data_IF_607975346160
#
_entry.id   IF_607975346160
#
_cell.length_a   1.000
_cell.length_b   1.000
_cell.length_c   1.000
_cell.angle_alpha   90.00
_cell.angle_beta   90.00
_cell.angle_gamma   90.00
#
_symmetry.space_group_name_H-M   'P 1'
#
loop_
_entity.id
_entity.type
_entity.pdbx_description
1 polymer ?
#
# COMPACT_ATOMS: atom_id res chain seq x y z
N UNK A 1 8.30 -15.82 -0.32
CA UNK A 1 6.83 -14.67 -0.06
C UNK A 1 6.24 -14.59 1.32
N UNK A 2 6.33 -13.45 2.23
CA UNK A 2 6.14 -13.29 3.80
C UNK A 2 4.25 -12.98 3.65
N UNK A 3 3.96 -13.20 4.66
CA UNK A 3 2.39 -12.22 4.77
C UNK A 3 2.57 -12.11 5.91
N UNK A 4 1.76 -11.14 6.63
CA UNK A 4 1.88 -10.54 7.76
C UNK A 4 0.42 -9.77 8.05
N UNK A 5 0.00 -9.54 9.58
CA UNK A 5 -0.78 -8.80 9.93
C UNK A 5 -0.46 -7.19 9.95
N UNK A 6 -1.19 -6.19 9.68
CA UNK A 6 -1.13 -4.74 9.87
C UNK A 6 -1.66 -5.02 11.50
N UNK A 7 -0.66 -4.20 12.26
CA UNK A 7 -1.21 -3.74 13.79
C UNK A 7 -1.90 -2.49 13.56
N UNK A 8 -2.94 -2.12 14.48
CA UNK A 8 -3.62 -1.10 14.83
C UNK A 8 -2.59 0.09 15.66
N UNK A 9 -2.55 1.13 15.07
CA UNK A 9 -1.62 1.90 15.56
C UNK A 9 -2.26 2.47 17.42
N UNK A 10 -3.69 2.23 17.21
CA UNK A 10 -4.78 2.56 18.95
C UNK A 10 -4.08 1.48 19.83
N UNK A 11 -4.12 0.18 19.26
CA UNK A 11 -4.11 -0.94 20.67
C UNK A 11 -2.68 -1.55 20.45
N UNK A 12 -1.97 -1.38 18.88
CA UNK A 12 -1.04 -2.54 19.04
C UNK A 12 -1.25 -3.86 18.59
N UNK A 13 -2.35 -3.84 18.71
CA UNK A 13 -2.83 -5.66 17.82
C UNK A 13 -2.95 -5.45 16.49
N UNK A 14 -2.63 -6.93 16.27
CA UNK A 14 -3.01 -7.62 14.80
C UNK A 14 -4.39 -7.10 14.16
N UNK A 15 -4.49 -6.52 12.80
CA UNK A 15 -5.58 -5.98 12.18
C UNK A 15 -6.65 -7.12 11.66
N UNK A 16 -7.74 -7.56 11.48
CA UNK A 16 -8.20 -8.69 10.43
C UNK A 16 -7.97 -8.00 8.88
N UNK A 17 -7.96 -8.93 8.31
CA UNK A 17 -7.89 -8.83 6.75
C UNK A 17 -7.28 -7.35 6.33
N UNK A 18 -6.21 -7.10 6.88
CA UNK A 18 -4.94 -5.81 6.58
C UNK A 18 -3.81 -6.65 6.66
N UNK A 19 -2.77 -7.14 5.37
CA UNK A 19 -2.22 -7.78 5.26
C UNK A 19 -0.78 -7.29 4.67
N UNK A 20 0.00 -6.84 5.19
CA UNK A 20 1.38 -6.98 4.36
C UNK A 20 1.90 -8.25 3.63
N UNK A 21 2.14 -7.99 2.06
CA UNK A 21 2.23 -9.31 1.80
C UNK A 21 4.34 -8.70 0.95
N UNK A 22 5.32 -9.46 0.90
CA UNK A 22 6.46 -9.13 0.60
C UNK A 22 6.83 -10.23 -0.03
N UNK A 23 6.98 -9.90 -1.12
CA UNK A 23 7.53 -11.04 -2.48
C UNK A 23 9.20 -11.15 -2.16
N UNK A 24 9.85 -12.09 -2.55
CA UNK A 24 11.27 -12.61 -2.68
C UNK A 24 11.85 -11.67 -3.22
N UNK A 25 11.26 -10.59 -4.23
CA UNK A 25 12.02 -9.55 -4.86
C UNK A 25 12.54 -8.38 -4.00
N UNK A 26 11.90 -8.45 -3.12
CA UNK A 26 11.51 -7.31 -2.08
C UNK A 26 10.34 -5.72 -2.50
N UNK A 27 9.57 -6.63 -2.81
CA UNK A 27 8.39 -5.46 -3.15
C UNK A 27 7.18 -5.58 -1.81
N UNK A 28 6.33 -4.89 -1.88
CA UNK A 28 5.75 -4.64 -0.48
C UNK A 28 4.13 -4.54 -1.03
N UNK A 29 3.62 -5.60 -0.75
CA UNK A 29 2.39 -5.08 -1.08
C UNK A 29 1.43 -4.87 0.33
N UNK A 30 0.38 -4.02 0.21
CA UNK A 30 -1.25 -3.69 1.18
C UNK A 30 -1.96 -4.28 0.61
N UNK A 31 -2.75 -5.54 0.99
CA UNK A 31 -3.95 -6.41 1.19
C UNK A 31 -4.85 -6.17 1.98
N UNK A 32 -6.17 -5.48 1.29
CA UNK A 32 -7.61 -5.24 2.00
C UNK A 32 -8.45 -6.33 2.01
N UNK A 33 -8.71 -6.86 2.87
CA UNK A 33 -9.79 -8.42 2.36
C UNK A 33 -9.33 -9.45 0.91
N UNK A 34 -9.55 -9.44 -0.01
CA UNK A 34 -9.25 -9.89 -0.98
C UNK A 34 -8.74 -9.21 -2.37
N UNK A 35 -8.34 -7.66 -2.15
CA UNK A 35 -8.05 -6.61 -2.95
C UNK A 35 -6.49 -6.44 -2.73
N UNK A 36 -5.83 -5.79 -3.78
CA UNK A 36 -4.93 -5.74 -3.32
C UNK A 36 -4.55 -3.91 -3.28
N UNK A 37 -4.41 -3.22 -2.44
CA UNK A 37 -4.79 -1.45 -2.88
C UNK A 37 -3.64 -1.09 -2.85
N UNK A 38 -2.26 -1.34 -2.48
CA UNK A 38 -1.24 -0.70 -3.08
C UNK A 38 0.04 -1.72 -2.98
N UNK A 39 0.58 -1.25 -4.02
CA UNK A 39 2.21 -2.05 -4.15
C UNK A 39 3.36 -0.97 -4.20
N UNK A 40 4.37 -1.25 -2.78
CA UNK A 40 5.75 -0.46 -3.44
C UNK A 40 6.60 -1.65 -4.19
N UNK A 41 7.06 -1.24 -4.97
CA UNK A 41 8.49 -1.88 -5.29
C UNK A 41 9.95 -1.46 -5.01
N UNK A 42 10.47 -2.99 -4.81
CA UNK A 42 11.59 -2.67 -4.31
C UNK A 42 12.63 -1.70 -4.76
N UNK A 43 13.44 -0.93 -4.34
CA UNK A 43 14.43 0.41 -4.36
C UNK A 43 15.85 -0.81 -5.23
N UNK A 44 15.74 -0.43 -6.69
CA UNK A 44 17.09 -1.33 -7.46
C UNK A 44 18.07 -0.41 -7.80
N UNK A 45 19.32 -0.38 -7.67
CA UNK A 45 20.43 0.26 -8.09
C UNK A 45 19.61 1.22 -9.23
N UNK A 46 18.89 0.88 -10.60
CA UNK A 46 19.09 1.67 -12.11
C UNK A 46 17.37 2.30 -11.21
N UNK A 47 16.48 2.55 -10.65
CA UNK A 47 15.63 3.58 -10.31
C UNK A 47 16.20 4.18 -9.07
N UNK A 48 16.36 5.53 -9.21
CA UNK A 48 17.02 6.61 -8.45
C UNK A 48 15.33 6.83 -7.16
N UNK A 49 14.08 6.34 -7.83
CA UNK A 49 12.69 6.12 -6.68
C UNK A 49 12.62 4.93 -6.41
N UNK A 50 11.71 4.60 -5.59
CA UNK A 50 10.88 3.35 -5.44
C UNK A 50 9.41 3.94 -5.99
N UNK A 51 8.85 3.51 -7.19
CA UNK A 51 7.44 3.83 -7.45
C UNK A 51 6.58 2.66 -7.05
N UNK A 52 5.56 3.99 -6.63
CA UNK A 52 4.33 3.01 -5.68
C UNK A 52 3.03 2.88 -7.07
N UNK A 53 2.36 1.87 -7.03
CA UNK A 53 1.29 1.49 -7.17
C UNK A 53 -0.03 1.37 -6.74
N UNK A 54 -0.99 2.47 -7.39
CA UNK A 54 -2.14 1.78 -6.32
C UNK A 54 -3.45 0.92 -7.16
N UNK A 55 -4.22 0.41 -6.62
CA UNK A 55 -5.51 -0.03 -7.19
C UNK A 55 -6.42 1.31 -7.55
N UNK A 56 -7.05 1.32 -8.94
CA UNK A 56 -8.39 1.88 -8.64
C UNK A 56 -9.59 1.85 -7.51
N UNK A 57 -9.22 0.92 -6.50
CA UNK A 57 -9.92 1.02 -5.48
C UNK A 57 -9.62 1.52 -4.04
N UNK A 58 -8.04 2.10 -4.06
CA UNK A 58 -7.00 2.85 -3.38
C UNK A 58 -7.89 2.91 -2.37
N UNK A 59 -9.31 4.03 -1.93
CA UNK A 59 -9.64 5.17 -1.77
C UNK A 59 -11.27 4.10 -1.14
N UNK A 60 -11.37 2.63 -1.10
CA UNK A 60 -12.73 1.91 -1.09
C UNK A 60 -13.33 2.38 0.14
N UNK A 61 -12.87 2.31 1.55
CA UNK A 61 -13.04 2.08 2.64
C UNK A 61 -12.53 3.03 3.56
N UNK A 62 -13.27 3.62 4.64
CA UNK A 62 -12.35 4.20 5.63
C UNK A 62 -11.25 3.60 6.33
N UNK A 63 -11.17 1.72 6.80
CA UNK A 63 -10.54 1.61 7.06
C UNK A 63 -9.44 0.80 5.66
N UNK A 64 -9.80 0.76 4.83
CA UNK A 64 -8.55 0.57 4.32
C UNK A 64 -7.81 1.69 3.92
N UNK A 65 -8.76 2.58 3.47
CA UNK A 65 -7.77 4.07 3.20
C UNK A 65 -6.68 4.50 4.83
N UNK A 66 -7.14 3.96 5.93
CA UNK A 66 -6.77 4.28 7.43
C UNK A 66 -4.99 3.19 7.15
N UNK A 67 -4.95 2.34 6.80
CA UNK A 67 -4.20 1.10 6.52
C UNK A 67 -3.14 1.55 5.82
N UNK A 68 -3.79 1.71 3.82
CA UNK A 68 -3.15 2.37 3.24
C UNK A 68 -2.18 3.48 3.81
N UNK A 69 -2.70 4.67 4.36
CA UNK A 69 -2.07 5.18 4.76
C UNK A 69 -0.72 4.98 5.66
N UNK A 70 -1.25 4.04 6.38
CA UNK A 70 0.33 3.66 7.35
C UNK A 70 1.03 2.74 6.49
N UNK A 71 0.51 1.89 5.81
CA UNK A 71 1.83 1.22 4.51
C UNK A 71 2.32 2.27 4.42
N UNK A 72 1.91 3.84 3.39
CA UNK A 72 2.70 4.18 2.70
C UNK A 72 3.44 5.26 3.52
N UNK A 73 2.88 5.33 4.73
CA UNK A 73 3.29 6.35 5.71
C UNK A 73 3.07 7.77 5.51
N UNK A 74 1.80 8.05 5.09
CA UNK A 74 1.25 9.67 4.27
C UNK A 74 -0.24 9.55 4.56
N UNK A 75 -0.94 10.29 4.53
CA UNK A 75 -2.39 11.04 4.70
C UNK A 75 -2.96 10.49 3.08
N UNK A 76 -4.05 10.72 2.88
CA UNK A 76 -4.84 10.74 1.78
C UNK A 76 -4.77 11.85 0.82
N UNK A 77 -4.35 13.25 1.38
CA UNK A 77 -4.25 14.21 0.69
C UNK A 77 -3.37 14.18 0.15
N UNK A 78 -2.42 13.39 0.65
CA UNK A 78 -0.86 13.29 0.05
C UNK A 78 -0.48 12.35 -1.01
N UNK A 79 -1.60 11.39 -0.85
CA UNK A 79 -1.79 10.18 -2.04
C UNK A 79 -2.24 11.02 -3.34
N UNK A 80 -3.58 11.84 -3.02
CA UNK A 80 -4.39 12.37 -4.30
C UNK A 80 -3.58 13.41 -4.72
N UNK A 81 -2.04 13.93 -3.98
CA UNK A 81 -1.12 14.83 -4.44
C UNK A 81 -0.62 14.05 -5.77
N UNK A 82 -0.09 13.15 -4.93
CA UNK A 82 1.18 11.63 -5.75
C UNK A 82 0.50 11.40 -7.11
N UNK A 83 -0.81 11.15 -6.46
CA UNK A 83 -1.76 10.65 -8.08
C UNK A 83 -1.86 11.53 -9.39
N UNK A 84 -2.04 13.08 -8.57
CA UNK A 84 -2.37 13.87 -9.48
C UNK A 84 -0.96 14.91 -10.36
N UNK A 85 0.21 14.17 -9.71
CA UNK A 85 1.33 15.24 -9.95
C UNK A 85 1.93 13.57 -10.85
N UNK A 86 1.43 12.56 -10.91
CA UNK A 86 2.41 11.21 -11.53
C UNK A 86 3.27 10.74 -10.74
N UNK A 87 3.21 10.87 -9.63
CA UNK A 87 4.21 9.92 -8.66
C UNK A 87 3.33 8.71 -8.60
N UNK A 88 2.75 8.39 -8.69
CA UNK A 88 1.71 7.32 -8.10
C UNK A 88 1.00 6.84 -9.16
N UNK A 89 0.98 5.62 -9.80
CA UNK A 89 0.69 4.99 -11.10
C UNK A 89 -0.72 4.25 -10.25
N UNK A 90 -1.95 4.58 -10.90
CA UNK A 90 -3.22 4.08 -10.46
C UNK A 90 -3.52 3.18 -11.81
N UNK A 91 -3.21 1.85 -11.42
CA UNK A 91 -3.57 1.02 -12.59
C UNK A 91 -4.55 -0.51 -11.75
N UNK A 92 -5.04 -0.90 -12.52
CA UNK A 92 -5.81 -2.36 -11.82
C UNK A 92 -4.60 -3.52 -11.30
N UNK A 93 -4.53 -3.60 -9.99
CA UNK A 93 -4.34 -4.67 -9.32
C UNK A 93 -4.50 -5.70 -8.73
N UNK A 94 -5.52 -6.03 -9.63
CA UNK A 94 -6.37 -7.21 -9.06
C UNK A 94 -7.39 -8.05 -10.70
#
# INVERSE_FOLDING_TARGET
MKVQNMTSNRTGREVPNQFIIEDDDGNAYFQSYRTIIAKRENFTPDKRDRQVYLDENWDYSKTTGKYRNQFLGETRKETEAKIKDGTYIVTNLN
#
